data_IF_052862946877
#
_entry.id   IF_052862946877
#
_cell.length_a   1.000
_cell.length_b   1.000
_cell.length_c   1.000
_cell.angle_alpha   90.00
_cell.angle_beta   90.00
_cell.angle_gamma   90.00
#
_symmetry.space_group_name_H-M   'P 1'
#
loop_
_entity.id
_entity.type
_entity.pdbx_description
1 polymer ?
#
# COMPACT_ATOMS: atom_id res chain seq x y z
N UNK A 1 -17.74 -24.15 1.77
CA UNK A 1 -19.14 -23.07 2.22
C UNK A 1 -19.74 -22.29 0.95
N UNK A 2 -21.10 -22.90 1.61
CA UNK A 2 -22.09 -22.55 0.32
C UNK A 2 -22.36 -20.96 0.62
N UNK A 3 -22.07 -20.57 -1.03
CA UNK A 3 -22.73 -19.76 -1.66
C UNK A 3 -24.54 -19.66 -1.22
N UNK A 4 -25.35 -19.78 -0.47
CA UNK A 4 -26.71 -19.90 -0.46
C UNK A 4 -27.16 -18.25 -1.08
N UNK A 5 -28.29 -18.48 -2.00
CA UNK A 5 -28.65 -17.24 -2.62
C UNK A 5 -29.57 -16.22 -1.84
N UNK A 6 -29.43 -15.26 -1.21
CA UNK A 6 -29.64 -14.21 -0.25
C UNK A 6 -31.30 -14.62 0.05
N UNK A 7 -32.13 -14.69 -1.20
CA UNK A 7 -33.25 -15.05 -1.32
C UNK A 7 -33.91 -16.27 -0.30
N UNK A 8 -32.76 -16.81 -0.58
CA UNK A 8 -33.58 -18.20 -0.01
C UNK A 8 -33.25 -18.33 1.91
N UNK A 9 -32.51 -17.50 2.01
CA UNK A 9 -32.73 -17.18 3.56
C UNK A 9 -33.76 -15.85 4.02
N UNK A 10 -34.36 -14.73 2.88
CA UNK A 10 -35.31 -13.98 3.24
C UNK A 10 -36.09 -13.75 2.20
N UNK A 11 -36.79 -14.49 2.01
CA UNK A 11 -37.31 -14.18 0.58
C UNK A 11 -37.94 -12.74 0.37
N UNK A 12 -38.33 -12.14 1.39
CA UNK A 12 -38.79 -10.51 1.24
C UNK A 12 -37.78 -9.32 0.75
N UNK A 13 -36.17 -9.84 1.12
CA UNK A 13 -35.30 -9.12 0.72
C UNK A 13 -35.58 -8.86 -0.77
N UNK A 14 -35.34 -7.32 -0.92
CA UNK A 14 -35.49 -6.74 -2.44
C UNK A 14 -33.58 -6.76 -2.40
N UNK A 15 -33.39 -6.88 -3.51
CA UNK A 15 -31.73 -6.69 -3.51
C UNK A 15 -31.61 -5.13 -4.45
N UNK A 16 -30.67 -4.76 -3.42
CA UNK A 16 -30.58 -3.17 -4.02
C UNK A 16 -30.52 -2.97 -5.35
N UNK A 17 -30.40 -1.98 -6.05
CA UNK A 17 -30.57 -1.65 -7.51
C UNK A 17 -29.03 -1.38 -7.64
N UNK A 18 -28.04 -1.49 -8.66
CA UNK A 18 -26.74 -0.84 -9.15
C UNK A 18 -26.77 -0.10 -8.51
N UNK A 19 -27.55 1.50 -9.36
CA UNK A 19 -27.20 3.09 -9.10
C UNK A 19 -27.04 2.89 -6.94
N UNK A 20 -28.14 2.27 -6.31
CA UNK A 20 -28.07 1.98 -4.75
C UNK A 20 -26.93 1.43 -4.14
N UNK A 21 -26.20 0.48 -5.01
CA UNK A 21 -24.93 -0.29 -4.69
C UNK A 21 -23.92 0.74 -4.75
N UNK A 22 -23.41 1.57 -6.30
CA UNK A 22 -22.81 2.22 -6.63
C UNK A 22 -22.82 3.73 -5.89
N UNK A 23 -23.31 4.18 -5.44
CA UNK A 23 -23.49 5.53 -4.69
C UNK A 23 -23.55 4.86 -2.90
N UNK A 24 -25.41 5.31 -2.50
CA UNK A 24 -25.18 5.23 -1.34
C UNK A 24 -24.75 4.20 -0.11
N UNK A 25 -24.54 3.21 -1.12
CA UNK A 25 -24.43 1.45 0.10
C UNK A 25 -22.89 1.82 0.03
N UNK A 26 -22.15 2.26 -1.29
CA UNK A 26 -20.60 1.98 -1.43
C UNK A 26 -20.09 3.63 -0.43
N UNK A 27 -20.58 4.81 -0.85
CA UNK A 27 -20.18 6.09 0.15
C UNK A 27 -20.48 5.92 1.61
N UNK A 28 -21.93 5.19 1.75
CA UNK A 28 -21.76 4.71 3.13
C UNK A 28 -20.59 3.88 3.91
N UNK A 29 -20.39 2.72 3.15
CA UNK A 29 -19.33 1.95 3.26
C UNK A 29 -17.93 2.64 3.37
N UNK A 30 -17.33 3.77 2.64
CA UNK A 30 -16.66 4.29 2.54
C UNK A 30 -15.98 5.15 3.52
N UNK A 31 -17.30 5.96 4.25
CA UNK A 31 -17.12 6.91 4.93
C UNK A 31 -17.13 6.36 6.60
N UNK A 32 -17.79 5.00 6.80
CA UNK A 32 -18.13 4.23 7.74
C UNK A 32 -16.31 4.09 7.82
N UNK A 33 -15.73 3.47 6.63
CA UNK A 33 -14.14 2.75 7.09
C UNK A 33 -13.51 3.73 6.78
N UNK A 34 -13.51 4.87 6.46
CA UNK A 34 -12.40 5.99 6.62
C UNK A 34 -12.73 6.68 7.81
N UNK A 35 -13.91 6.97 8.83
CA UNK A 35 -13.42 7.56 10.01
C UNK A 35 -12.93 6.13 10.76
N UNK A 36 -13.13 5.10 10.61
CA UNK A 36 -12.19 3.88 11.39
C UNK A 36 -11.21 3.82 10.94
N UNK A 37 -10.26 4.50 9.89
CA UNK A 37 -9.46 5.11 9.48
C UNK A 37 -8.40 5.77 10.21
N UNK A 38 -9.30 7.33 10.24
CA UNK A 38 -8.76 8.06 11.13
C UNK A 38 -8.64 8.33 12.19
N UNK A 39 -9.60 6.89 13.09
CA UNK A 39 -9.39 7.14 14.96
C UNK A 39 -8.61 6.50 15.04
N UNK A 40 -8.28 5.35 13.67
CA UNK A 40 -7.01 4.43 14.24
C UNK A 40 -5.55 4.95 14.31
N UNK A 41 -5.62 5.89 12.92
CA UNK A 41 -4.42 6.91 13.06
C UNK A 41 -4.34 7.97 13.56
N UNK A 42 -5.21 8.08 14.32
CA UNK A 42 -5.45 9.61 14.90
C UNK A 42 -4.96 8.81 16.60
N UNK A 43 -5.41 7.09 16.82
CA UNK A 43 -4.71 6.74 18.34
C UNK A 43 -3.22 6.61 18.23
N UNK A 44 -2.62 6.36 16.88
CA UNK A 44 -1.62 5.65 16.75
C UNK A 44 -0.40 6.78 17.41
N UNK A 45 0.41 6.61 18.46
CA UNK A 45 1.27 7.43 18.56
C UNK A 45 2.98 7.17 17.59
N UNK A 46 3.12 6.08 16.81
CA UNK A 46 4.06 5.97 16.10
C UNK A 46 3.50 5.62 14.94
N UNK A 47 4.07 5.49 13.73
CA UNK A 47 3.58 5.40 12.56
C UNK A 47 4.37 5.16 11.42
N UNK A 48 4.29 4.18 10.62
CA UNK A 48 5.45 3.71 9.18
C UNK A 48 4.49 3.65 8.07
N UNK A 49 5.06 4.62 7.15
CA UNK A 49 4.37 4.01 5.52
C UNK A 49 5.04 3.10 4.80
N UNK A 50 4.43 2.21 4.25
CA UNK A 50 4.75 1.19 3.43
C UNK A 50 3.96 1.60 2.14
N UNK A 51 4.87 2.07 1.08
CA UNK A 51 4.76 2.15 -0.34
C UNK A 51 5.18 1.12 -1.50
N UNK A 52 4.59 0.50 -2.22
CA UNK A 52 4.92 -0.41 -3.63
C UNK A 52 4.06 0.64 -4.86
N UNK A 53 4.84 0.18 -5.40
CA UNK A 53 4.73 0.19 -6.84
C UNK A 53 4.48 -0.98 -7.63
N UNK A 54 3.03 -1.01 -8.13
CA UNK A 54 2.44 -2.06 -8.75
C UNK A 54 2.53 -1.82 -10.52
N UNK A 55 2.59 -2.15 -11.24
CA UNK A 55 2.32 -2.54 -12.38
C UNK A 55 0.86 -3.36 -12.60
N UNK A 56 -0.25 -3.11 -12.66
CA UNK A 56 -1.55 -3.65 -13.00
C UNK A 56 -1.43 -3.84 -14.84
N UNK A 57 -2.67 -4.50 -15.42
CA UNK A 57 -2.72 -5.16 -16.81
C UNK A 57 -2.70 -3.76 -17.63
N UNK A 58 -3.02 -2.67 -17.26
CA UNK A 58 -3.61 -1.35 -17.40
C UNK A 58 -2.01 -0.07 -17.61
N UNK A 59 -0.87 -0.78 -17.21
CA UNK A 59 0.29 -0.09 -16.60
C UNK A 59 0.05 1.14 -15.79
N UNK A 60 0.31 0.69 -14.59
CA UNK A 60 1.05 1.98 -13.40
C UNK A 60 -0.13 1.96 -12.17
N UNK A 61 -0.35 1.34 -10.97
CA UNK A 61 -0.41 2.04 -9.80
C UNK A 61 0.31 2.00 -8.69
N UNK A 62 0.33 3.17 -7.88
CA UNK A 62 1.19 3.45 -6.70
C UNK A 62 -0.09 2.85 -5.15
N UNK A 63 0.63 2.02 -4.16
CA UNK A 63 0.24 1.35 -3.15
C UNK A 63 0.59 2.68 -2.05
N UNK A 64 -0.06 3.06 -1.39
CA UNK A 64 0.52 3.79 -0.14
C UNK A 64 -0.52 3.18 1.25
N UNK A 65 -0.06 2.45 2.00
CA UNK A 65 -0.57 2.05 3.05
C UNK A 65 0.13 2.60 4.53
N UNK A 66 -0.38 3.39 5.32
CA UNK A 66 0.19 3.57 6.73
C UNK A 66 0.07 2.58 7.86
N UNK A 67 1.43 1.50 8.20
CA UNK A 67 1.36 0.93 9.31
C UNK A 67 1.01 2.10 10.80
N UNK A 68 -0.05 1.33 11.29
CA UNK A 68 -0.31 1.82 12.91
C UNK A 68 0.49 0.06 12.97
N UNK A 69 0.26 0.01 15.06
CA UNK A 69 0.83 -1.83 15.38
C UNK A 69 -0.60 -2.31 14.27
N UNK A 70 -1.49 -2.04 13.84
CA UNK A 70 -2.62 -2.65 12.56
C UNK A 70 -2.14 -1.82 10.82
N UNK A 71 -1.81 -2.57 10.18
CA UNK A 71 -1.62 -2.02 8.68
C UNK A 71 -3.60 -1.11 8.49
N UNK A 72 -3.23 -0.30 7.60
CA UNK A 72 -4.24 0.42 7.60
C UNK A 72 -4.16 1.13 6.32
N UNK A 73 -4.92 0.76 5.10
CA UNK A 73 -4.99 1.66 3.93
C UNK A 73 -5.53 3.03 3.57
N UNK A 74 -4.45 3.52 3.08
CA UNK A 74 -4.69 4.96 3.41
C UNK A 74 -4.53 6.13 1.93
N UNK A 75 -4.05 5.45 0.90
CA UNK A 75 -4.39 6.08 -0.13
C UNK A 75 -3.81 5.27 -1.18
N UNK A 76 -4.22 4.88 -2.55
CA UNK A 76 -3.75 4.33 -3.71
C UNK A 76 -3.97 5.60 -4.78
N UNK A 77 -3.45 5.71 -5.75
CA UNK A 77 -2.78 6.75 -6.30
C UNK A 77 -2.55 5.74 -8.17
N UNK A 78 -3.57 5.72 -8.78
CA UNK A 78 -3.41 5.34 -10.37
C UNK A 78 -2.52 6.62 -11.06
N UNK A 79 -1.08 5.98 -11.30
CA UNK A 79 -0.44 6.98 -11.81
C UNK A 79 -0.12 6.64 -13.49
N UNK A 80 -0.66 7.40 -14.21
CA UNK A 80 -0.78 7.06 -15.81
C UNK A 80 0.42 7.35 -16.28
N UNK A 81 1.27 6.94 -17.19
CA UNK A 81 2.58 6.75 -18.04
C UNK A 81 3.38 7.79 -17.98
N UNK A 82 3.17 9.03 -17.04
CA UNK A 82 4.12 9.59 -16.94
C UNK A 82 4.79 9.87 -15.42
N UNK A 83 4.57 8.58 -14.43
CA UNK A 83 4.44 9.65 -13.26
C UNK A 83 5.94 8.49 -12.24
N UNK A 84 6.26 7.76 -12.82
CA UNK A 84 7.43 7.12 -11.55
C UNK A 84 8.46 8.01 -11.00
N UNK A 85 8.64 9.25 -11.81
CA UNK A 85 9.52 9.91 -11.40
C UNK A 85 9.96 10.03 -9.93
N UNK A 86 11.09 10.00 -9.20
CA UNK A 86 11.49 10.24 -7.85
C UNK A 86 10.84 11.36 -7.43
N UNK A 87 10.40 12.66 -7.89
CA UNK A 87 9.88 13.78 -7.67
C UNK A 87 8.77 13.26 -6.97
N UNK A 88 7.43 12.47 -8.25
CA UNK A 88 6.44 12.30 -7.52
C UNK A 88 5.88 11.27 -6.91
N UNK A 89 6.60 10.44 -6.55
CA UNK A 89 7.18 9.37 -5.51
C UNK A 89 7.33 10.45 -3.95
N UNK A 90 7.85 10.74 -4.41
CA UNK A 90 8.27 11.88 -3.15
C UNK A 90 7.37 13.04 -2.33
N UNK A 91 6.99 13.38 -3.77
CA UNK A 91 5.48 15.02 -3.57
C UNK A 91 4.39 13.37 -2.74
N UNK A 92 4.01 12.50 -3.29
CA UNK A 92 3.38 11.60 -2.65
C UNK A 92 3.55 11.15 -1.02
N UNK A 93 4.44 10.45 -0.91
CA UNK A 93 5.10 10.43 0.36
C UNK A 93 4.39 11.70 1.30
N UNK A 94 5.16 12.73 0.67
CA UNK A 94 5.26 14.14 1.55
C UNK A 94 3.42 14.45 1.91
N UNK A 95 2.94 14.19 0.71
CA UNK A 95 1.58 14.97 0.93
C UNK A 95 0.46 13.90 2.18
N UNK A 96 1.18 12.51 2.01
CA UNK A 96 1.03 11.46 3.02
C UNK A 96 1.67 11.75 4.93
N UNK A 97 2.63 12.35 5.03
CA UNK A 97 3.41 12.76 6.03
C UNK A 97 2.68 13.93 6.40
N UNK A 98 2.78 15.00 5.69
CA UNK A 98 1.94 16.07 6.08
C UNK A 98 0.51 16.18 6.29
N UNK A 99 -0.59 15.16 5.86
CA UNK A 99 -1.80 15.36 6.35
C UNK A 99 -1.84 14.33 7.89
N UNK A 100 -0.92 13.11 7.79
CA UNK A 100 -1.10 12.49 9.28
C UNK A 100 0.05 12.97 10.50
N UNK A 101 0.20 14.39 10.44
CA UNK A 101 1.30 15.03 10.80
C UNK A 101 3.21 14.36 10.69
N UNK A 102 3.45 14.91 10.50
CA UNK A 102 5.38 14.40 10.20
C UNK A 102 5.63 13.47 11.37
N UNK A 103 5.34 14.32 12.96
CA UNK A 103 6.32 14.03 13.54
C UNK A 103 5.88 12.82 14.15
N UNK A 104 4.74 11.99 13.45
CA UNK A 104 4.43 10.62 14.31
C UNK A 104 4.80 9.70 13.25
N UNK A 105 5.56 9.80 12.45
CA UNK A 105 6.28 8.78 11.42
C UNK A 105 7.82 8.58 11.53
N UNK A 106 7.97 7.15 11.92
CA UNK A 106 9.10 6.50 12.26
C UNK A 106 10.34 6.15 11.16
N UNK A 107 9.22 5.51 10.33
CA UNK A 107 9.97 4.89 9.00
C UNK A 107 9.09 5.06 8.26
N UNK A 108 9.87 4.40 6.75
CA UNK A 108 9.51 4.90 5.58
C UNK A 108 10.06 3.65 4.84
N UNK A 109 8.91 2.51 4.47
CA UNK A 109 9.47 1.62 3.70
C UNK A 109 8.95 1.67 2.15
N UNK A 110 10.00 1.25 1.28
CA UNK A 110 9.49 1.23 0.02
C UNK A 110 9.70 -0.32 -1.01
N UNK A 111 9.67 -0.36 -1.98
CA UNK A 111 9.86 -1.36 -3.14
C UNK A 111 11.56 -0.79 -3.24
N UNK A 112 12.27 -1.59 -3.93
CA UNK A 112 14.02 -1.52 -3.93
C UNK A 112 14.36 -0.88 -5.31
N UNK A 113 12.96 -0.61 -5.76
CA UNK A 113 13.01 0.35 -7.08
C UNK A 113 14.35 1.79 -7.08
N UNK A 114 15.08 1.67 -7.70
CA UNK A 114 16.04 2.97 -7.86
C UNK A 114 15.22 4.53 -7.55
N UNK A 115 13.90 4.88 -8.14
CA UNK A 115 13.31 5.88 -8.02
C UNK A 115 12.04 6.09 -6.58
N UNK A 116 11.87 4.97 -6.02
CA UNK A 116 11.31 4.59 -5.02
C UNK A 116 12.35 4.63 -3.62
N UNK A 117 13.20 4.54 -3.87
CA UNK A 117 14.69 4.36 -2.71
C UNK A 117 14.92 5.79 -2.69
N UNK A 118 15.21 6.62 -3.77
CA UNK A 118 16.21 8.14 -3.91
C UNK A 118 14.58 8.83 -3.03
N UNK A 119 13.22 8.16 -3.67
CA UNK A 119 12.69 9.62 -3.04
C UNK A 119 12.61 9.31 -1.28
N UNK A 120 12.27 8.00 -0.71
CA UNK A 120 12.37 8.02 0.33
C UNK A 120 13.99 8.37 1.29
N UNK A 121 14.92 8.43 0.50
CA UNK A 121 15.92 8.96 1.13
C UNK A 121 16.30 10.45 0.91
N UNK A 122 15.45 11.08 0.00
CA UNK A 122 15.19 12.67 -0.15
C UNK A 122 14.15 13.22 1.02
N UNK A 123 13.38 11.91 1.32
CA UNK A 123 12.45 12.30 2.47
C UNK A 123 13.40 12.56 3.48
N UNK A 124 14.25 11.40 3.99
CA UNK A 124 15.38 11.29 5.49
C UNK A 124 15.67 12.57 5.61
N UNK A 125 16.15 12.99 4.08
CA UNK A 125 17.12 13.98 4.59
C UNK A 125 16.33 15.60 5.19
N UNK A 126 14.77 15.49 4.40
CA UNK A 126 14.40 16.08 4.98
C UNK A 126 13.51 16.28 6.36
N UNK A 127 13.53 14.68 6.76
CA UNK A 127 12.90 14.71 8.22
C UNK A 127 13.62 13.50 8.80
N UNK A 128 14.90 14.18 9.51
CA UNK A 128 15.93 13.41 10.19
C UNK A 128 15.65 12.69 11.36
N UNK A 129 14.56 12.27 11.76
CA UNK A 129 13.89 11.65 12.47
C UNK A 129 13.14 10.43 12.17
N UNK A 130 13.00 10.39 10.53
CA UNK A 130 12.22 9.47 9.64
C UNK A 130 13.33 8.45 9.24
N UNK A 131 13.05 7.21 9.24
CA UNK A 131 14.15 6.29 8.55
C UNK A 131 14.00 5.56 7.39
N UNK A 132 14.44 5.64 6.17
CA UNK A 132 14.16 4.59 4.96
C UNK A 132 14.82 3.34 5.28
N UNK A 133 13.77 1.98 4.58
CA UNK A 133 13.98 0.87 4.74
C UNK A 133 13.82 0.14 3.29
N UNK A 134 14.39 -0.46 3.18
CA UNK A 134 13.60 -0.70 1.60
C UNK A 134 13.16 -2.45 1.62
N UNK A 135 12.42 -2.79 0.69
CA UNK A 135 10.84 -4.11 0.63
C UNK A 135 11.93 -5.34 1.17
N UNK A 136 12.14 -6.04 2.54
CA UNK A 136 12.45 -7.29 3.06
C UNK A 136 11.96 -8.53 1.88
N UNK A 137 11.35 -8.13 2.15
CA UNK A 137 10.31 -9.26 0.90
C UNK A 137 10.86 -9.05 -0.50
N UNK A 138 11.51 -8.29 -1.27
CA UNK A 138 12.00 -8.36 -2.59
C UNK A 138 13.65 -8.41 -2.26
N UNK A 139 14.26 -8.33 -1.54
CA UNK A 139 15.25 -8.49 -0.94
C UNK A 139 15.74 -10.40 -0.77
N UNK A 140 14.47 -9.86 -0.30
CA UNK A 140 14.39 -12.17 -0.39
C UNK A 140 14.24 -12.70 -1.47
N UNK A 141 13.30 -12.02 -2.50
CA UNK A 141 13.39 -12.92 -3.65
C UNK A 141 14.15 -12.65 -4.68
N UNK A 142 15.00 -11.63 -4.58
CA UNK A 142 16.28 -11.60 -5.13
C UNK A 142 17.52 -12.19 -4.83
N UNK A 143 17.86 -12.94 -3.02
CA UNK A 143 18.27 -13.71 -2.72
C UNK A 143 18.13 -15.19 -3.21
N UNK A 144 16.57 -15.49 -3.07
CA UNK A 144 16.28 -16.77 -3.53
C UNK A 144 16.67 -17.02 -5.35
N UNK A 145 15.98 -15.59 -5.97
CA UNK A 145 16.44 -16.06 -7.73
C UNK A 145 18.16 -16.41 -7.66
N UNK A 146 19.19 -15.87 -6.84
CA UNK A 146 20.29 -15.55 -7.13
C UNK A 146 20.89 -16.99 -7.11
N UNK A 147 20.26 -17.23 -5.74
CA UNK A 147 20.53 -18.97 -5.20
C UNK A 147 20.20 -19.66 -6.07
N UNK A 148 19.00 -19.94 -7.02
CA UNK A 148 18.33 -20.58 -8.20
C UNK A 148 19.20 -21.05 -9.05
N UNK A 149 19.82 -19.23 -9.47
CA UNK A 149 20.82 -19.04 -10.97
C UNK A 149 22.14 -19.33 -10.85
N UNK A 150 22.57 -20.13 -9.90
CA UNK A 150 23.97 -20.73 -9.68
C UNK A 150 23.61 -22.02 -10.04
N UNK A 151 23.65 -22.43 -11.03
CA UNK A 151 23.82 -23.39 -11.60
C UNK A 151 24.89 -24.36 -11.39
N UNK A 152 26.29 -24.13 -10.33
CA UNK A 152 27.25 -24.73 -9.77
C UNK A 152 26.70 -25.97 -8.88
N UNK A 153 25.89 -25.84 -8.50
CA UNK A 153 25.64 -26.50 -7.32
C UNK A 153 24.90 -28.11 -7.27
N UNK A 154 24.12 -27.66 -8.39
CA UNK A 154 22.66 -29.14 -8.37
C UNK A 154 23.56 -29.90 -9.55
N UNK A 155 24.42 -29.60 -10.42
CA UNK A 155 25.14 -30.76 -11.55
C UNK A 155 25.78 -31.71 -10.90
N UNK A 156 25.92 -31.96 -9.17
CA UNK A 156 26.83 -33.38 -9.09
C UNK A 156 25.84 -34.19 -7.92
N UNK A 157 24.63 -33.98 -8.10
CA UNK A 157 23.99 -35.44 -8.09
C UNK A 157 22.50 -35.87 -8.72
N UNK A 158 23.65 -36.43 -10.13
CA UNK A 158 23.11 -37.11 -10.60
C UNK A 158 24.34 -38.30 -11.57
#
# INVERSE_FOLDING_TARGET
MLCMDEKELRPAFKLPSRYHLFHRLLDNAYEETNKFVESKVAEAQNLSIMCDGWTNIRNEDIIVIITTPEPVFVKCVETSTDKHTTQYIKMLLEDVLKTYNPQKFVCIITDNTSNMRKAAKELEEIYPHIISFGCFAHTLDLLCGGILKTKKYFNGLG
#
